data_IF_412940192217
#
_entry.id   IF_412940192217
#
_cell.length_a   1.000
_cell.length_b   1.000
_cell.length_c   1.000
_cell.angle_alpha   90.00
_cell.angle_beta   90.00
_cell.angle_gamma   90.00
#
_symmetry.space_group_name_H-M   'P 1'
#
loop_
_entity.id
_entity.type
_entity.pdbx_description
1 polymer ?
#
# COMPACT_ATOMS: atom_id res chain seq x y z
N UNK A 1 6.36 -2.26 -21.62
CA UNK A 1 6.83 -1.07 -20.59
C UNK A 1 7.02 -1.68 -19.35
N UNK A 2 7.60 -2.14 -18.57
CA UNK A 2 7.80 -2.48 -16.98
C UNK A 2 7.46 -0.60 -16.37
N UNK A 3 6.22 -0.80 -15.75
CA UNK A 3 6.20 0.51 -15.00
C UNK A 3 7.16 0.43 -14.10
N UNK A 4 7.77 1.55 -14.05
CA UNK A 4 8.94 1.84 -12.60
C UNK A 4 8.08 2.28 -11.58
N UNK A 5 7.32 2.20 -11.24
CA UNK A 5 5.95 1.89 -10.10
C UNK A 5 5.79 0.89 -9.85
N UNK A 6 6.18 0.68 -8.26
CA UNK A 6 5.60 -0.64 -7.57
C UNK A 6 4.46 -0.75 -6.48
N UNK A 7 3.91 -1.42 -6.18
CA UNK A 7 3.00 -1.31 -5.35
C UNK A 7 2.75 -2.84 -4.14
N UNK A 8 3.27 -3.71 -4.98
CA UNK A 8 3.20 -5.16 -4.58
C UNK A 8 3.88 -5.54 -3.25
N UNK A 9 2.87 -6.10 -2.39
CA UNK A 9 3.17 -6.35 -0.84
C UNK A 9 3.20 -4.90 0.21
N UNK A 10 2.92 -4.01 -0.44
CA UNK A 10 3.12 -2.76 0.45
C UNK A 10 2.28 -2.73 1.37
N UNK A 11 0.98 -2.63 0.95
CA UNK A 11 -0.24 -2.82 2.38
C UNK A 11 0.27 -4.18 3.47
N UNK A 12 0.22 -5.12 3.21
CA UNK A 12 1.24 -6.01 3.60
C UNK A 12 1.87 -6.27 4.39
N UNK A 13 2.89 -5.58 4.19
CA UNK A 13 4.13 -4.66 5.21
C UNK A 13 3.40 -4.10 5.69
N UNK A 14 2.76 -2.67 5.77
CA UNK A 14 2.51 -2.23 6.34
C UNK A 14 1.02 -2.63 7.51
N UNK A 15 0.33 -3.53 6.86
CA UNK A 15 -0.45 -3.90 7.98
C UNK A 15 0.30 -4.68 9.14
N UNK A 16 1.29 -5.39 8.82
CA UNK A 16 2.04 -6.18 9.96
C UNK A 16 3.12 -5.33 10.99
N UNK A 17 3.41 -4.14 10.15
CA UNK A 17 4.35 -3.09 11.02
C UNK A 17 3.05 -2.75 11.74
N UNK A 18 1.84 -2.34 11.33
CA UNK A 18 0.93 -1.85 12.67
C UNK A 18 0.86 -2.86 13.78
N UNK A 19 0.65 -3.93 13.40
CA UNK A 19 0.19 -5.27 14.09
C UNK A 19 1.29 -4.85 15.02
N UNK A 20 2.72 -5.25 14.65
CA UNK A 20 4.30 -4.91 15.64
C UNK A 20 3.33 -3.70 16.60
N UNK A 21 3.30 -2.98 15.90
CA UNK A 21 3.14 -1.51 16.45
C UNK A 21 1.65 -1.34 17.83
N UNK A 22 0.82 -1.65 17.22
CA UNK A 22 -0.38 -1.91 18.19
C UNK A 22 -0.96 -3.16 18.89
N UNK A 23 -0.38 -4.45 18.44
CA UNK A 23 -0.52 -5.70 18.54
C UNK A 23 -2.23 -6.37 18.38
N UNK A 24 -2.97 -5.02 17.26
CA UNK A 24 -4.30 -5.66 16.49
C UNK A 24 -3.39 -5.66 15.42
N UNK A 25 -4.47 -7.16 15.41
CA UNK A 25 -4.05 -7.36 13.41
C UNK A 25 -5.91 -6.61 12.70
N UNK A 26 -4.85 -5.74 11.95
CA UNK A 26 -5.98 -5.29 10.57
C UNK A 26 -6.34 -5.98 9.50
N UNK A 27 -7.40 -6.52 8.76
CA UNK A 27 -7.06 -6.84 7.21
C UNK A 27 -7.33 -6.16 6.32
N UNK A 28 -6.95 -6.22 5.42
CA UNK A 28 -6.92 -5.49 4.11
C UNK A 28 -8.82 -5.45 3.58
N UNK A 29 -9.44 -5.79 4.02
CA UNK A 29 -10.98 -5.62 4.45
C UNK A 29 -11.35 -4.44 5.14
N UNK A 30 -10.82 -4.55 6.23
CA UNK A 30 -11.15 -4.08 7.24
C UNK A 30 -10.51 -2.55 7.27
N UNK A 31 -8.82 -2.46 6.91
CA UNK A 31 -8.63 -1.44 6.47
C UNK A 31 -9.31 -0.33 5.31
N UNK A 32 -10.02 -1.47 4.40
CA UNK A 32 -10.65 -0.69 3.00
C UNK A 32 -12.30 0.13 3.50
N UNK A 33 -12.41 -0.69 4.68
CA UNK A 33 -13.89 -0.05 5.37
C UNK A 33 -13.29 1.19 5.93
N UNK A 34 -12.41 0.71 6.76
CA UNK A 34 -11.99 2.47 7.92
C UNK A 34 -11.43 3.35 7.20
N UNK A 35 -10.67 3.05 5.47
CA UNK A 35 -10.45 4.70 4.87
C UNK A 35 -11.36 4.75 4.15
N UNK A 36 -12.62 4.22 3.91
CA UNK A 36 -13.78 4.67 2.72
C UNK A 36 -13.36 4.46 1.59
N UNK A 37 -12.54 2.93 1.23
CA UNK A 37 -12.17 2.68 0.07
C UNK A 37 -12.80 1.83 -0.48
N UNK A 38 -13.05 1.47 -1.80
CA UNK A 38 -13.38 0.05 -2.40
C UNK A 38 -12.37 -1.09 -1.97
N UNK A 39 -12.92 -2.20 -1.65
CA UNK A 39 -11.79 -3.32 -1.07
C UNK A 39 -11.54 -3.74 -2.53
N UNK A 40 -11.71 -3.73 -3.60
CA UNK A 40 -10.81 -4.28 -4.61
C UNK A 40 -9.88 -3.04 -5.31
N UNK A 41 -10.09 -1.65 -4.40
CA UNK A 41 -8.81 -0.73 -4.62
C UNK A 41 -7.79 -1.57 -3.94
N UNK A 42 -7.92 -1.66 -2.78
CA UNK A 42 -6.94 -1.95 -1.83
C UNK A 42 -6.12 -3.53 -2.25
N UNK A 43 -7.21 -4.41 -2.54
CA UNK A 43 -5.87 -5.42 -3.24
C UNK A 43 -5.40 -5.66 -4.32
N UNK A 44 -6.19 -4.69 -5.61
CA UNK A 44 -5.29 -4.65 -6.62
C UNK A 44 -3.88 -3.39 -6.82
N UNK A 45 -4.00 -2.46 -5.62
CA UNK A 45 -2.53 -2.07 -5.31
C UNK A 45 -1.99 -3.04 -4.42
N UNK A 46 -2.23 -3.98 -3.74
CA UNK A 46 -1.36 -4.39 -2.97
C UNK A 46 -1.06 -5.50 -3.96
N UNK A 47 -1.71 -5.95 -4.66
CA UNK A 47 -0.97 -6.90 -5.73
C UNK A 47 -0.12 -6.23 -6.97
N UNK A 48 -0.09 -4.67 -6.99
CA UNK A 48 0.60 -4.65 -8.12
C UNK A 48 -0.10 -4.36 -9.49
N UNK A 49 -1.47 -5.12 -9.20
CA UNK A 49 -2.19 -4.80 -10.54
C UNK A 49 -2.92 -3.54 -11.03
N UNK A 50 -3.10 -2.91 -10.22
CA UNK A 50 -3.25 -1.12 -10.35
C UNK A 50 -2.96 -0.24 -11.31
N UNK A 51 -3.32 -0.07 -12.43
CA UNK A 51 -2.93 0.68 -13.65
C UNK A 51 -2.42 1.93 -13.39
N UNK A 52 -3.62 2.82 -12.39
CA UNK A 52 -4.18 3.85 -12.07
C UNK A 52 -4.36 4.05 -10.45
N UNK A 53 -4.13 5.27 -9.80
CA UNK A 53 -4.42 5.28 -8.27
C UNK A 53 -4.93 6.73 -7.80
N UNK A 54 -6.46 6.60 -7.25
CA UNK A 54 -6.94 8.01 -7.35
C UNK A 54 -6.33 8.76 -5.92
N UNK A 55 -5.91 9.83 -5.68
CA UNK A 55 -4.63 10.35 -4.68
C UNK A 55 -5.45 11.18 -3.65
N UNK A 56 -7.23 11.00 -3.61
CA UNK A 56 -7.29 11.28 -2.53
C UNK A 56 -7.97 9.72 -1.99
N UNK A 57 -8.41 8.56 -2.61
CA UNK A 57 -8.63 7.42 -2.08
C UNK A 57 -6.87 6.90 -1.61
N UNK A 58 -6.04 7.05 -2.22
CA UNK A 58 -4.13 6.99 -1.56
C UNK A 58 -4.02 7.37 -0.31
N UNK A 59 -4.58 8.73 -0.51
CA UNK A 59 -4.62 9.83 0.63
C UNK A 59 -4.93 9.06 2.35
N UNK A 60 -6.68 8.60 1.79
CA UNK A 60 -7.21 8.55 2.90
C UNK A 60 -6.39 6.74 3.46
N UNK A 61 -6.33 5.98 2.55
CA UNK A 61 -5.47 4.57 2.82
C UNK A 61 -4.51 4.78 4.10
N UNK A 62 -3.19 6.07 3.42
CA UNK A 62 -2.21 6.28 4.07
C UNK A 62 -2.55 6.98 5.52
N UNK A 63 -3.64 7.57 5.47
CA UNK A 63 -4.07 8.69 6.96
C UNK A 63 -4.38 6.94 7.83
N UNK A 64 -5.43 6.20 7.34
CA UNK A 64 -5.52 4.70 8.21
C UNK A 64 -4.40 4.35 8.72
N UNK A 65 -3.21 3.77 7.50
CA UNK A 65 -2.30 3.34 7.92
C UNK A 65 -1.43 3.98 8.79
N UNK A 66 -0.70 5.17 8.65
CA UNK A 66 -0.46 6.44 9.29
C UNK A 66 0.57 6.21 8.82
N UNK A 67 0.83 6.04 7.48
CA UNK A 67 1.99 6.20 6.57
C UNK A 67 2.09 7.19 5.26
N UNK A 68 3.18 7.38 4.72
CA UNK A 68 3.65 8.14 3.17
C UNK A 68 3.19 7.65 2.48
N UNK A 69 2.40 7.67 0.95
CA UNK A 69 2.72 8.04 -0.16
C UNK A 69 3.81 6.99 -0.70
N UNK A 70 4.93 7.43 -0.41
CA UNK A 70 6.33 6.81 -0.63
C UNK A 70 6.18 5.15 0.06
N UNK A 71 5.61 5.12 0.98
CA UNK A 71 5.70 3.67 1.72
C UNK A 71 4.81 2.75 1.32
N UNK A 72 3.66 3.23 -0.16
CA UNK A 72 2.93 2.32 -0.85
C UNK A 72 3.52 2.21 -2.13
N UNK A 73 4.21 3.64 -2.69
CA UNK A 73 4.71 3.73 -4.58
C UNK A 73 6.12 3.58 -4.34
N UNK A 74 6.61 2.67 -4.64
CA UNK A 74 8.14 2.09 -4.72
C UNK A 74 8.50 2.13 -6.13
N UNK A 75 9.52 3.24 -6.29
CA UNK A 75 10.02 2.98 -7.70
C UNK A 75 10.96 1.60 -7.88
N UNK A 76 10.66 1.26 -8.57
CA UNK A 76 11.83 0.18 -8.77
C UNK A 76 13.14 0.76 -9.62
N UNK A 77 13.91 0.93 -9.01
CA UNK A 77 15.07 1.03 -9.78
C UNK A 77 16.24 -0.14 -9.91
N UNK A 78 16.60 -0.16 -11.05
CA UNK A 78 17.42 -1.45 -11.69
C UNK A 78 18.47 -1.59 -11.07
N UNK A 79 19.10 -0.43 -9.86
CA UNK A 79 20.22 -0.27 -9.50
C UNK A 79 19.82 -0.25 -7.91
N UNK A 80 20.16 -1.63 -7.29
CA UNK A 80 19.98 -1.60 -5.60
C UNK A 80 21.45 -2.80 -5.80
N UNK A 81 21.99 -2.59 -6.73
CA UNK A 81 23.86 -3.01 -6.90
C UNK A 81 24.39 -2.83 -5.88
N UNK A 82 24.17 -2.58 -4.77
CA UNK A 82 25.27 -2.61 -3.73
C UNK A 82 26.74 -2.86 -3.75
N UNK A 83 27.68 -2.35 -3.93
CA UNK A 83 29.01 -2.82 -3.79
C UNK A 83 29.19 -3.99 -2.60
#
# INVERSE_FOLDING_TARGET
MRSKISTSGRITVLLGKHQAATGERMSPRKLAEKAGVPKDFVYRLDSGAARHVDLDALARLCAVLNCQPQDLLIWESERAESV
#
